data_IF_967914734746
#
_entry.id   IF_967914734746
#
_cell.length_a   1.000
_cell.length_b   1.000
_cell.length_c   1.000
_cell.angle_alpha   90.00
_cell.angle_beta   90.00
_cell.angle_gamma   90.00
#
_symmetry.space_group_name_H-M   'P 1'
#
loop_
_entity.id
_entity.type
_entity.pdbx_description
1 polymer ?
#
# COMPACT_ATOMS: atom_id res chain seq x y z
N UNK A 1 -86.84 -33.04 -30.22
CA UNK A 1 -85.25 -34.26 -29.65
C UNK A 1 -84.58 -33.53 -28.58
N UNK A 2 -85.18 -33.75 -27.64
CA UNK A 2 -84.04 -33.53 -26.53
C UNK A 2 -83.65 -34.71 -26.09
N UNK A 3 -81.75 -34.91 -25.44
CA UNK A 3 -81.68 -33.70 -24.33
C UNK A 3 -79.60 -34.15 -25.05
N UNK A 4 -78.62 -33.75 -24.33
CA UNK A 4 -78.41 -33.67 -22.81
C UNK A 4 -76.86 -33.26 -22.39
N UNK A 5 -76.80 -32.80 -21.40
CA UNK A 5 -75.86 -32.76 -20.33
C UNK A 5 -74.33 -31.80 -20.86
N UNK A 6 -73.51 -31.50 -19.97
CA UNK A 6 -73.64 -31.24 -18.79
C UNK A 6 -72.95 -30.59 -17.64
N UNK A 7 -72.97 -29.97 -16.48
CA UNK A 7 -72.58 -29.08 -15.77
C UNK A 7 -71.22 -29.12 -14.82
N UNK A 8 -70.59 -28.04 -14.75
CA UNK A 8 -69.60 -27.96 -13.39
C UNK A 8 -68.81 -26.69 -13.92
N UNK A 9 -69.62 -25.73 -13.16
CA UNK A 9 -68.59 -25.17 -11.74
C UNK A 9 -67.37 -24.75 -11.68
N UNK A 10 -66.60 -23.61 -11.80
CA UNK A 10 -66.02 -22.99 -10.88
C UNK A 10 -65.65 -22.01 -10.40
N UNK A 11 -66.47 -21.14 -9.40
CA UNK A 11 -65.87 -19.63 -8.70
C UNK A 11 -64.86 -19.47 -8.59
N UNK A 12 -63.73 -18.80 -8.83
CA UNK A 12 -62.58 -18.03 -8.34
C UNK A 12 -62.17 -16.65 -8.34
N UNK A 13 -63.12 -16.30 -7.36
CA UNK A 13 -61.93 -14.89 -6.62
C UNK A 13 -61.18 -14.23 -6.85
N UNK A 14 -61.25 -12.64 -7.55
CA UNK A 14 -59.76 -11.98 -6.93
C UNK A 14 -59.74 -11.78 -5.92
N UNK A 15 -58.65 -11.03 -5.40
CA UNK A 15 -57.37 -10.61 -6.00
C UNK A 15 -56.33 -10.46 -5.59
N UNK A 16 -54.77 -9.93 -5.95
CA UNK A 16 -53.87 -10.17 -5.24
C UNK A 16 -53.13 -8.71 -6.34
N UNK A 17 -52.54 -7.96 -4.94
CA UNK A 17 -51.97 -7.04 -4.97
C UNK A 17 -50.35 -7.24 -5.60
N UNK A 18 -49.84 -7.27 -6.17
CA UNK A 18 -48.15 -7.39 -6.22
C UNK A 18 -47.33 -6.11 -5.44
N UNK A 19 -47.32 -5.96 -4.57
CA UNK A 19 -46.53 -5.97 -3.07
C UNK A 19 -45.11 -5.40 -3.71
N UNK A 20 -45.01 -4.25 -4.37
CA UNK A 20 -43.38 -3.52 -4.23
C UNK A 20 -42.11 -4.70 -3.34
N UNK A 21 -41.30 -4.89 -4.04
CA UNK A 21 -40.60 -5.75 -2.52
C UNK A 21 -39.33 -4.71 -2.48
N UNK A 22 -39.23 -4.26 -1.13
CA UNK A 22 -38.40 -4.06 -0.22
C UNK A 22 -37.39 -2.94 -0.62
N UNK A 23 -37.72 -1.78 -0.14
CA UNK A 23 -36.39 -0.73 -0.41
C UNK A 23 -35.38 -1.60 0.41
N UNK A 24 -34.19 -1.49 -0.35
CA UNK A 24 -32.80 -2.00 0.41
C UNK A 24 -32.59 -1.05 1.34
N UNK A 25 -32.74 -1.49 2.72
CA UNK A 25 -32.20 -0.05 4.05
C UNK A 25 -30.71 0.10 3.71
N UNK A 26 -30.24 0.58 3.04
CA UNK A 26 -29.04 1.14 2.67
C UNK A 26 -28.22 0.85 4.75
N UNK A 27 -27.37 0.08 5.06
CA UNK A 27 -26.89 -0.15 6.54
C UNK A 27 -26.41 1.52 6.82
N UNK A 28 -27.52 1.78 7.69
CA UNK A 28 -27.26 3.29 8.61
C UNK A 28 -25.85 2.92 9.16
N UNK A 29 -24.81 3.62 8.42
CA UNK A 29 -23.32 4.02 9.01
C UNK A 29 -23.58 4.70 10.35
N UNK A 30 -23.52 3.42 11.54
CA UNK A 30 -23.67 4.24 12.91
C UNK A 30 -21.88 4.64 12.63
N UNK A 31 -22.22 5.81 12.30
CA UNK A 31 -20.86 6.93 13.12
C UNK A 31 -20.71 6.73 14.16
N UNK A 32 -19.72 6.11 14.88
CA UNK A 32 -19.25 6.54 16.48
C UNK A 32 -18.14 7.49 15.77
N UNK A 33 -18.81 8.70 16.37
CA UNK A 33 -17.61 10.17 16.62
C UNK A 33 -16.46 9.92 17.23
N UNK A 34 -16.34 8.95 18.02
CA UNK A 34 -14.98 8.46 18.61
C UNK A 34 -13.99 7.64 17.81
N UNK A 35 -14.58 6.51 17.06
CA UNK A 35 -14.00 5.94 15.71
C UNK A 35 -13.54 6.88 15.08
N UNK A 36 -14.27 7.89 13.62
CA UNK A 36 -14.52 8.88 13.37
C UNK A 36 -12.57 9.52 13.62
N UNK A 37 -12.81 9.68 15.11
CA UNK A 37 -11.64 10.63 15.30
C UNK A 37 -9.87 9.98 15.74
N UNK A 38 -10.09 8.55 16.03
CA UNK A 38 -9.68 7.82 15.92
C UNK A 38 -9.19 7.44 14.79
N UNK A 39 -9.60 7.07 13.43
CA UNK A 39 -9.16 6.77 12.24
C UNK A 39 -8.46 7.95 11.87
N UNK A 40 -9.19 9.50 11.94
CA UNK A 40 -8.40 10.59 11.13
C UNK A 40 -7.15 10.82 12.28
N UNK A 41 -6.66 10.85 13.41
CA UNK A 41 -5.79 10.85 14.42
C UNK A 41 -4.52 9.50 13.17
N UNK A 42 -4.92 8.64 12.55
CA UNK A 42 -3.94 7.53 12.79
C UNK A 42 -3.93 7.84 10.87
N UNK A 43 -4.85 8.53 10.12
CA UNK A 43 -4.46 8.79 8.67
C UNK A 43 -3.60 10.13 8.85
N UNK A 44 -3.30 11.05 9.42
CA UNK A 44 -2.63 11.92 9.90
C UNK A 44 -1.34 11.48 10.12
N UNK A 45 -1.42 10.75 11.12
CA UNK A 45 0.21 10.10 11.88
C UNK A 45 0.56 9.21 10.90
N UNK A 46 0.14 8.37 9.91
CA UNK A 46 0.44 7.68 8.97
C UNK A 46 1.18 8.42 7.74
N UNK A 47 0.23 9.60 7.14
CA UNK A 47 1.05 10.67 6.66
C UNK A 47 2.07 10.89 7.01
N UNK A 48 2.11 11.41 8.56
CA UNK A 48 3.75 11.93 8.74
C UNK A 48 4.99 11.15 8.63
N UNK A 49 4.62 10.12 9.12
CA UNK A 49 5.80 9.17 9.52
C UNK A 49 5.92 8.93 7.88
N UNK A 50 4.75 8.93 6.78
CA UNK A 50 5.26 8.22 5.31
C UNK A 50 6.23 9.30 4.78
N UNK A 51 6.10 10.84 5.23
CA UNK A 51 6.66 11.81 4.66
C UNK A 51 7.98 11.84 5.01
N UNK A 52 7.91 11.59 6.31
CA UNK A 52 9.55 11.33 7.18
C UNK A 52 10.15 9.84 6.46
N UNK A 53 9.90 9.31 6.32
CA UNK A 53 10.78 8.13 5.87
C UNK A 53 11.02 8.39 4.28
N UNK A 54 9.68 9.18 3.40
CA UNK A 54 10.39 9.55 1.94
C UNK A 54 11.54 10.75 1.81
N UNK A 55 11.75 11.63 3.09
CA UNK A 55 12.49 12.58 3.38
C UNK A 55 14.40 11.97 3.31
N UNK A 56 14.14 10.94 4.85
CA UNK A 56 14.92 10.31 4.64
C UNK A 56 15.59 9.53 3.66
N UNK A 57 14.67 8.99 2.99
CA UNK A 57 15.04 8.07 2.12
C UNK A 57 15.79 8.91 0.36
N UNK A 58 15.02 10.27 0.50
CA UNK A 58 15.76 10.68 -0.43
C UNK A 58 17.15 11.35 0.11
N UNK A 59 17.10 11.70 0.91
CA UNK A 59 18.56 12.04 1.91
C UNK A 59 19.27 10.90 1.66
N UNK A 60 19.17 9.86 1.70
CA UNK A 60 20.23 8.56 1.69
C UNK A 60 20.74 8.37 0.17
N UNK A 61 19.16 8.29 -0.44
CA UNK A 61 19.71 8.40 -1.98
C UNK A 61 20.81 9.38 -2.41
N UNK A 62 20.27 11.10 -2.46
CA UNK A 62 21.44 11.29 -2.60
C UNK A 62 23.06 11.65 -2.05
N UNK A 63 23.36 11.20 -0.86
CA UNK A 63 24.12 11.27 0.02
C UNK A 63 24.85 9.98 -0.77
N UNK A 64 24.51 8.56 -0.86
CA UNK A 64 25.35 7.58 -1.90
C UNK A 64 24.97 8.35 -3.44
N UNK A 65 24.64 8.37 -3.93
CA UNK A 65 24.94 8.86 -5.25
C UNK A 65 26.16 10.13 -5.27
N UNK A 66 26.21 11.25 -4.63
CA UNK A 66 27.18 11.78 -4.22
C UNK A 66 28.33 11.02 -4.16
N UNK A 67 28.42 10.23 -3.15
CA UNK A 67 29.63 9.56 -3.24
C UNK A 67 30.22 8.57 -3.55
N UNK A 68 29.25 7.78 -4.95
CA UNK A 68 29.74 6.97 -5.93
C UNK A 68 30.46 7.99 -7.17
N UNK A 69 29.76 8.71 -7.33
CA UNK A 69 30.09 10.21 -8.54
C UNK A 69 31.18 10.45 -8.17
N UNK A 70 31.66 10.95 -6.55
CA UNK A 70 32.99 11.31 -5.92
C UNK A 70 33.95 10.15 -6.17
N UNK A 71 33.49 8.83 -5.46
CA UNK A 71 34.24 7.80 -5.79
C UNK A 71 34.64 7.52 -6.97
N UNK A 72 34.14 7.81 -8.24
CA UNK A 72 34.24 7.57 -9.34
C UNK A 72 35.55 8.62 -10.01
N UNK A 73 35.09 9.64 -9.72
CA UNK A 73 36.03 11.20 -10.03
C UNK A 73 37.52 10.99 -9.14
N UNK A 74 37.80 10.28 -7.79
CA UNK A 74 38.34 10.07 -7.30
C UNK A 74 39.34 8.81 -7.61
N UNK A 75 38.91 8.14 -8.61
CA UNK A 75 39.41 6.76 -8.89
C UNK A 75 39.64 5.93 -8.04
N UNK A 76 39.18 5.79 -7.14
CA UNK A 76 39.54 4.88 -5.59
C UNK A 76 37.54 3.84 -6.01
N UNK A 77 37.14 3.58 -7.29
CA UNK A 77 36.12 3.09 -7.50
C UNK A 77 35.98 2.50 -8.91
N UNK A 78 37.41 2.92 -9.51
CA UNK A 78 37.13 2.82 -10.93
C UNK A 78 37.54 0.70 -11.30
N UNK A 79 38.77 0.42 -10.29
CA UNK A 79 38.74 -0.59 -10.13
C UNK A 79 38.21 -2.12 -9.44
N UNK A 80 36.76 -1.04 -8.93
CA UNK A 80 36.18 -2.68 -8.20
C UNK A 80 35.16 -2.89 -9.09
N UNK A 81 35.26 -4.42 -8.78
CA UNK A 81 34.43 -5.32 -9.81
C UNK A 81 33.05 -4.93 -8.65
N UNK A 82 32.59 -4.07 -9.62
CA UNK A 82 30.59 -3.98 -8.92
C UNK A 82 30.26 -4.42 -10.04
N UNK A 83 29.29 -5.17 -9.01
CA UNK A 83 27.82 -6.07 -9.57
C UNK A 83 26.96 -4.94 -9.64
N UNK A 84 25.92 -5.04 -10.72
CA UNK A 84 24.73 -4.36 -11.05
C UNK A 84 23.32 -4.94 -10.64
N UNK A 85 23.41 -6.33 -10.91
CA UNK A 85 23.04 -7.66 -10.49
C UNK A 85 22.66 -7.52 -9.07
N UNK A 86 23.56 -6.73 -7.87
CA UNK A 86 23.34 -6.71 -6.74
C UNK A 86 22.80 -5.16 -6.40
N UNK A 87 22.64 -4.24 -7.18
CA UNK A 87 22.43 -2.91 -6.98
C UNK A 87 21.16 -3.17 -5.88
N UNK A 88 20.33 -3.82 -6.14
CA UNK A 88 19.01 -3.13 -5.35
C UNK A 88 19.12 -4.23 -3.89
N UNK A 89 19.83 -5.10 -3.71
CA UNK A 89 19.93 -6.07 -2.28
C UNK A 89 21.55 -5.13 -1.42
N UNK A 90 22.02 -4.23 -2.37
CA UNK A 90 23.24 -3.48 -1.52
C UNK A 90 22.66 -2.47 -1.28
N UNK A 91 21.56 -1.55 -1.99
CA UNK A 91 20.89 -0.85 -1.52
C UNK A 91 20.26 -0.37 -0.57
N UNK A 92 19.29 -1.84 -0.30
CA UNK A 92 18.73 -2.25 0.87
C UNK A 92 19.68 -2.23 1.96
N UNK A 93 20.53 -3.16 2.09
CA UNK A 93 21.24 -3.10 2.99
C UNK A 93 22.02 -2.25 3.27
N UNK A 94 22.28 -1.21 2.74
CA UNK A 94 23.06 0.14 3.16
C UNK A 94 22.13 1.28 3.67
N UNK A 95 20.81 1.24 3.32
CA UNK A 95 19.35 1.76 3.82
C UNK A 95 19.16 1.29 5.27
N UNK A 96 19.50 -0.23 5.19
CA UNK A 96 19.44 -0.76 6.96
C UNK A 96 19.91 -0.45 7.73
N UNK A 97 21.55 -0.27 7.33
CA UNK A 97 22.51 0.32 7.73
C UNK A 97 21.73 2.01 8.34
N UNK A 98 22.09 2.85 7.82
CA UNK A 98 21.66 4.03 7.30
C UNK A 98 20.35 4.34 8.80
N UNK A 99 19.70 4.00 8.80
CA UNK A 99 18.24 4.12 9.69
C UNK A 99 18.90 3.78 11.15
N UNK A 100 19.97 3.59 11.19
CA UNK A 100 20.57 2.87 12.84
C UNK A 100 20.82 4.70 13.43
N UNK A 101 20.91 5.70 12.75
CA UNK A 101 20.90 6.66 13.45
C UNK A 101 22.58 6.92 14.20
N UNK A 102 23.30 6.53 13.61
CA UNK A 102 24.82 7.18 14.13
C UNK A 102 25.55 9.05 13.44
N UNK A 103 26.44 8.47 14.50
CA UNK A 103 26.97 9.91 13.57
C UNK A 103 28.15 9.62 12.26
N UNK A 104 28.39 8.20 12.41
CA UNK A 104 28.89 7.95 11.05
C UNK A 104 28.13 7.37 10.23
N UNK A 105 26.94 7.56 10.00
CA UNK A 105 25.53 6.78 9.57
C UNK A 105 25.84 6.70 7.74
N UNK A 106 26.79 7.70 7.15
CA UNK A 106 26.80 8.25 5.86
C UNK A 106 28.13 6.85 5.30
N UNK A 107 29.24 7.35 6.32
CA UNK A 107 30.42 6.23 6.08
C UNK A 107 29.99 4.92 6.44
N UNK A 108 28.88 3.85 7.34
CA UNK A 108 29.08 3.15 7.42
C UNK A 108 27.57 2.59 6.83
N UNK A 109 27.03 2.90 5.68
CA UNK A 109 26.14 2.60 5.51
C UNK A 109 26.58 2.71 3.71
N UNK A 110 27.83 3.63 3.18
CA UNK A 110 28.37 2.98 2.01
C UNK A 110 29.30 1.77 2.00
N UNK A 111 29.94 1.46 2.76
CA UNK A 111 30.91 0.57 3.10
C UNK A 111 30.15 -0.49 3.06
N UNK A 112 29.06 -0.81 3.54
CA UNK A 112 28.23 -1.96 3.90
C UNK A 112 27.42 -1.87 2.08
N UNK A 113 27.05 -1.09 1.42
CA UNK A 113 26.75 -0.80 -0.42
C UNK A 113 27.64 -1.61 -0.96
N UNK A 114 29.25 -0.70 -0.68
CA UNK A 114 29.55 -0.90 -1.93
C UNK A 114 30.51 -3.15 -1.62
N UNK A 115 30.56 -2.95 -0.20
CA UNK A 115 31.16 -4.87 0.18
C UNK A 115 29.73 -5.33 -0.57
N UNK A 116 28.62 -5.12 -0.36
CA UNK A 116 27.04 -6.11 -1.14
C UNK A 116 27.66 -6.10 -2.73
N UNK A 117 28.17 -4.86 -2.98
CA UNK A 117 28.11 -4.71 -4.37
C UNK A 117 29.15 -5.55 -5.10
N UNK A 118 30.29 -6.01 -4.27
CA UNK A 118 31.87 -6.71 -4.69
C UNK A 118 31.51 -8.35 -4.31
N UNK A 119 30.32 -8.64 -3.54
CA UNK A 119 30.36 -10.14 -3.19
C UNK A 119 29.75 -10.89 -4.56
#
# INVERSE_FOLDING_TARGET
MNPEQEVKTEQEVKPEQEVKPEQEVKPEQDFDPISMVIKLVVEILLEEEVRELASQMNEYRNNLARKILGGINDSNLQDIPLSMSRFCESFKAGWKEWKKNGEDKEETSFNIFITQMEN
#
